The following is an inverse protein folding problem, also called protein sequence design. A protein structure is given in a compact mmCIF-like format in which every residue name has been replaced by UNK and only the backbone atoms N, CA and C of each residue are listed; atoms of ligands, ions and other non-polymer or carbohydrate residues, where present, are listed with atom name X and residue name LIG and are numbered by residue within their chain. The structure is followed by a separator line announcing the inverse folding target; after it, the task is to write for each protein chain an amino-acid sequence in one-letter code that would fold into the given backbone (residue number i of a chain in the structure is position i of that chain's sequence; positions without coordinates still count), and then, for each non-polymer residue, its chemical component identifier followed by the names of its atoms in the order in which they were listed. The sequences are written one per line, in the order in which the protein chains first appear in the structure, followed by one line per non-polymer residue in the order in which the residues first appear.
data_IF_828649664137
#
_entry.id   IF_828649664137
#
_cell.length_a   1.000
_cell.length_b   1.000
_cell.length_c   1.000
_cell.angle_alpha   90.00
_cell.angle_beta   90.00
_cell.angle_gamma   90.00
#
_symmetry.space_group_name_H-M   'P 1'
#
loop_
_entity.id
_entity.type
_entity.pdbx_description
1 polymer ?
#
# COMPACT_ATOMS: atom_id res chain seq x y z
N UNK A 1 13.19 -32.70 22.49
CA UNK A 1 12.77 -32.33 21.75
C UNK A 1 12.63 -30.75 21.44
N UNK A 2 13.11 -29.55 20.88
CA UNK A 2 12.79 -28.75 20.78
C UNK A 2 11.62 -28.14 19.95
N UNK A 3 11.28 -27.11 20.90
CA UNK A 3 9.90 -26.48 20.35
C UNK A 3 9.53 -25.55 19.12
N UNK A 4 8.57 -25.40 18.67
CA UNK A 4 8.90 -24.05 17.45
C UNK A 4 9.69 -23.23 18.06
N UNK A 5 10.56 -22.46 17.23
CA UNK A 5 11.20 -21.30 17.35
C UNK A 5 9.86 -20.35 16.46
N UNK A 6 9.59 -19.11 17.40
CA UNK A 6 9.53 -18.02 16.66
C UNK A 6 10.19 -17.44 15.63
N UNK A 7 9.66 -17.93 14.33
CA UNK A 7 9.64 -16.89 13.64
C UNK A 7 8.77 -15.72 13.14
N UNK A 8 9.30 -14.62 13.74
CA UNK A 8 8.43 -13.35 13.86
C UNK A 8 9.68 -11.89 14.07
N UNK A 9 9.28 -11.22 12.71
CA UNK A 9 9.58 -9.61 13.04
C UNK A 9 11.07 -9.41 13.49
N UNK A 10 11.95 -9.64 12.17
CA UNK A 10 13.31 -8.90 12.14
C UNK A 10 12.79 -7.64 11.11
N UNK A 11 11.81 -7.21 11.09
CA UNK A 11 11.55 -6.08 9.54
C UNK A 11 11.15 -4.78 10.85
N UNK A 12 11.94 -4.62 11.90
CA UNK A 12 11.68 -3.66 13.13
C UNK A 12 13.09 -2.60 13.28
N UNK A 13 13.88 -2.71 12.71
CA UNK A 13 15.09 -1.71 12.96
C UNK A 13 15.59 -0.77 12.16
N UNK A 14 14.48 -0.52 11.45
CA UNK A 14 14.87 0.44 10.24
C UNK A 14 13.69 2.21 11.51
N UNK A 15 13.95 3.26 11.66
CA UNK A 15 12.80 4.29 12.36
C UNK A 15 12.01 4.58 11.34
N UNK A 16 10.69 3.88 11.87
CA UNK A 16 9.69 3.81 11.08
C UNK A 16 9.35 5.60 10.44
N UNK A 17 9.18 6.45 11.87
CA UNK A 17 9.31 7.87 11.06
C UNK A 17 10.34 8.32 9.94
N UNK A 18 11.86 7.57 9.95
CA UNK A 18 12.72 8.05 9.25
C UNK A 18 12.28 7.71 7.31
N UNK A 19 11.75 6.50 7.69
CA UNK A 19 11.66 5.68 6.48
C UNK A 19 10.07 6.15 6.08
N UNK A 20 8.64 6.73 6.46
CA UNK A 20 7.76 7.04 6.13
C UNK A 20 8.09 8.78 5.59
N UNK A 21 9.28 9.02 6.22
CA UNK A 21 9.69 10.46 5.50
C UNK A 21 10.41 9.91 4.42
N UNK A 22 11.38 9.47 3.89
CA UNK A 22 11.62 8.66 2.71
C UNK A 22 10.93 8.59 2.02
N UNK A 23 9.55 7.63 2.28
CA UNK A 23 8.59 7.43 1.44
C UNK A 23 7.62 8.56 1.28
N UNK A 24 7.45 9.41 2.55
CA UNK A 24 6.92 10.84 2.05
C UNK A 24 7.03 11.80 0.94
N UNK A 25 9.05 11.61 1.11
CA UNK A 25 9.54 12.96 -0.04
C UNK A 25 9.96 12.36 -1.23
N UNK A 26 9.75 10.45 -1.69
CA UNK A 26 10.18 9.89 -2.89
C UNK A 26 9.04 9.57 -3.74
N UNK A 27 7.62 9.61 -3.06
CA UNK A 27 6.09 9.63 -3.28
C UNK A 27 6.34 11.14 -4.79
N UNK A 28 6.67 12.02 -4.76
CA UNK A 28 7.40 13.12 -5.39
C UNK A 28 7.37 12.08 -7.05
N UNK A 29 6.31 11.97 -7.78
CA UNK A 29 6.12 11.58 -8.83
C UNK A 29 6.92 10.99 -9.85
N UNK A 30 7.55 9.73 -9.01
CA UNK A 30 8.87 8.99 -9.52
C UNK A 30 8.47 7.58 -9.65
N UNK A 31 8.22 6.97 -10.71
CA UNK A 31 7.72 5.32 -10.51
C UNK A 31 8.33 4.70 -9.73
N UNK A 32 9.49 4.79 -9.17
CA UNK A 32 10.75 4.10 -8.44
C UNK A 32 10.08 4.54 -7.44
N UNK A 33 9.80 5.56 -6.63
CA UNK A 33 9.23 5.89 -5.71
C UNK A 33 7.86 5.18 -4.67
N UNK A 34 6.99 5.18 -5.76
CA UNK A 34 5.73 3.98 -5.77
C UNK A 34 6.16 3.11 -5.26
N UNK A 35 7.15 2.22 -6.34
CA UNK A 35 7.16 0.59 -6.30
C UNK A 35 8.10 0.25 -4.82
N UNK A 36 8.57 1.22 -4.41
CA UNK A 36 9.67 1.48 -2.78
C UNK A 36 8.48 1.33 -2.22
N UNK A 37 7.63 2.40 -1.87
CA UNK A 37 6.52 2.74 -1.37
C UNK A 37 5.49 0.88 -1.00
N UNK A 38 5.47 0.52 -2.21
CA UNK A 38 4.74 -0.34 -2.24
C UNK A 38 5.16 -1.80 -1.47
N UNK A 39 6.78 -1.75 -2.25
CA UNK A 39 7.73 -3.09 -1.09
C UNK A 39 7.83 -3.00 0.41
N UNK A 40 7.55 -1.73 0.28
CA UNK A 40 7.33 -1.42 2.13
C UNK A 40 6.00 -1.82 2.82
N UNK A 41 5.23 -1.51 2.17
CA UNK A 41 4.02 -1.68 2.64
C UNK A 41 3.78 -3.96 2.58
N UNK A 42 4.50 -4.73 1.32
CA UNK A 42 4.58 -5.79 1.45
C UNK A 42 5.51 -6.02 2.35
N UNK A 43 6.26 -5.94 2.84
CA UNK A 43 7.07 -6.17 3.89
C UNK A 43 6.65 -6.03 5.07
N UNK A 44 5.99 -5.10 5.29
CA UNK A 44 5.50 -4.46 6.45
C UNK A 44 3.90 -5.25 6.88
N UNK A 45 3.12 -5.73 6.02
CA UNK A 45 2.13 -6.69 6.15
C UNK A 45 2.19 -7.64 5.52
N UNK A 46 2.93 -8.08 5.54
CA UNK A 46 3.75 -9.81 5.20
C UNK A 46 3.26 -10.31 3.71
N UNK A 47 2.81 -9.32 2.74
CA UNK A 47 2.67 -9.61 1.28
C UNK A 47 3.89 -9.57 0.65
N UNK A 48 5.20 -9.80 1.31
CA UNK A 48 6.68 -10.40 0.97
C UNK A 48 7.04 -10.87 2.26
N UNK A 49 7.83 -11.77 1.55
CA UNK A 49 8.59 -13.21 1.80
C UNK A 49 9.80 -12.45 3.28
N UNK A 50 9.95 -12.47 4.38
CA UNK A 50 10.47 -12.01 5.68
C UNK A 50 11.99 -12.16 5.95
N UNK A 51 12.14 -12.60 4.94
CA UNK A 51 13.96 -13.09 4.70
C UNK A 51 14.59 -11.75 3.79
N UNK A 52 13.60 -10.57 4.09
CA UNK A 52 14.66 -9.70 3.58
C UNK A 52 15.45 -9.42 4.96
N UNK A 53 17.01 -9.09 4.75
CA UNK A 53 17.93 -8.75 5.84
C UNK A 53 18.42 -7.03 6.04
N UNK A 54 18.03 -6.38 5.12
CA UNK A 54 18.42 -5.09 4.33
C UNK A 54 17.41 -4.53 3.49
N UNK A 55 17.66 -2.90 3.10
CA UNK A 55 16.33 -2.02 2.78
C UNK A 55 16.89 -2.22 0.83
N UNK A 56 17.62 -2.88 0.54
CA UNK A 56 18.38 -3.13 -0.78
C UNK A 56 16.90 -2.94 -2.09
N UNK A 57 15.81 -3.92 -1.37
CA UNK A 57 14.59 -4.21 -2.23
C UNK A 57 13.74 -2.81 -2.02
N UNK A 58 14.36 -1.97 -1.68
CA UNK A 58 13.59 -0.47 -1.46
C UNK A 58 14.20 0.34 -2.65
N UNK A 59 15.60 0.00 -3.11
CA UNK A 59 16.75 1.12 -3.64
C UNK A 59 16.43 0.04 -5.28
N UNK A 60 16.05 -1.19 -5.57
CA UNK A 60 15.72 -1.98 -6.28
C UNK A 60 13.84 -2.61 -6.38
N UNK A 61 12.93 -1.73 -6.16
CA UNK A 61 12.02 -2.33 -5.76
C UNK A 61 11.66 -3.49 -7.27
N UNK A 62 11.10 -5.04 -7.29
CA UNK A 62 10.83 -5.61 -8.01
C UNK A 62 9.25 -5.85 -7.56
N UNK A 63 8.02 -5.45 -8.37
CA UNK A 63 6.78 -6.13 -8.48
C UNK A 63 6.51 -7.33 -8.46
N UNK A 64 7.32 -8.41 -8.86
CA UNK A 64 6.98 -10.11 -8.38
C UNK A 64 8.02 -10.37 -7.41
N UNK A 65 7.86 -9.61 -6.44
CA UNK A 65 8.62 -9.65 -5.75
C UNK A 65 7.68 -9.81 -4.10
N UNK A 66 6.37 -9.69 -4.21
CA UNK A 66 5.75 -9.67 -3.48
C UNK A 66 4.13 -10.15 -4.20
N UNK A 67 2.91 -10.83 -3.17
CA UNK A 67 1.56 -10.91 -3.20
C UNK A 67 1.12 -9.63 -3.89
N UNK A 68 0.73 -9.24 -4.69
CA UNK A 68 -0.43 -7.98 -5.37
C UNK A 68 -1.82 -8.22 -4.37
N UNK A 69 -2.38 -9.53 -4.43
CA UNK A 69 -3.34 -9.62 -3.93
C UNK A 69 -3.62 -9.60 -2.52
N UNK A 70 -2.68 -10.43 -1.53
CA UNK A 70 -2.59 -10.38 -0.29
C UNK A 70 -2.29 -8.49 0.28
N UNK A 71 -1.12 -8.26 -0.55
CA UNK A 71 -1.06 -6.70 -0.17
C UNK A 71 -2.39 -5.94 -0.13
N UNK A 72 -2.91 -5.88 -1.41
CA UNK A 72 -4.29 -5.11 -1.75
C UNK A 72 -5.13 -5.84 -0.43
N UNK A 73 -5.66 -6.94 -0.05
CA UNK A 73 -6.35 -7.12 1.11
C UNK A 73 -6.25 -6.53 2.32
N UNK A 74 -5.04 -6.36 2.47
CA UNK A 74 -4.16 -6.05 3.80
C UNK A 74 -4.03 -4.51 4.01
N UNK A 75 -3.70 -4.05 3.09
CA UNK A 75 -3.79 -2.54 2.67
C UNK A 75 -5.51 -2.04 3.66
N UNK A 76 -6.37 -2.52 2.57
CA UNK A 76 -7.73 -1.98 2.23
C UNK A 76 -8.35 -2.65 3.95
N UNK A 77 -7.75 -3.46 4.86
CA UNK A 77 -8.34 -3.92 5.63
C UNK A 77 -7.51 -3.38 7.08
N UNK A 78 -6.54 -2.49 6.66
CA UNK A 78 -6.02 -1.66 7.75
C UNK A 78 -5.95 -0.41 7.47
N UNK A 79 -6.99 0.00 6.43
CA UNK A 79 -7.43 0.97 6.18
C UNK A 79 -7.82 2.30 7.47
N UNK A 80 -6.82 2.99 7.77
CA UNK A 80 -7.63 3.98 9.05
C UNK A 80 -7.85 5.17 8.54
N UNK A 81 -9.11 6.00 9.23
CA UNK A 81 -9.49 7.52 8.64
C UNK A 81 -8.40 8.35 9.80
N UNK A 82 -7.25 8.20 10.08
CA UNK A 82 -6.49 9.26 10.94
C UNK A 82 -5.87 10.04 9.92
N UNK A 83 -5.62 11.56 10.54
CA UNK A 83 -5.38 12.65 9.82
C UNK A 83 -3.77 12.34 9.30
N UNK A 84 -2.81 12.48 8.49
CA UNK A 84 -1.54 12.28 8.04
C UNK A 84 -0.95 10.69 7.57
N UNK A 85 -1.79 9.94 7.97
CA UNK A 85 -1.96 8.50 7.82
C UNK A 85 -2.78 8.11 6.47
N UNK A 86 -4.13 8.32 6.32
CA UNK A 86 -4.78 8.32 5.35
C UNK A 86 -4.57 8.68 3.84
N UNK A 87 -3.84 9.54 3.29
CA UNK A 87 -3.12 9.81 2.24
C UNK A 87 -2.19 8.72 1.66
N UNK A 88 -1.25 8.23 2.41
CA UNK A 88 -0.84 7.25 2.41
C UNK A 88 -0.77 5.50 1.99
N UNK A 89 -2.05 5.40 2.68
CA UNK A 89 -2.73 4.86 1.94
C UNK A 89 -4.09 4.99 1.14
N UNK A 90 -4.50 5.67 0.79
CA UNK A 90 -5.24 6.02 -0.46
C UNK A 90 -3.93 6.09 -1.83
N UNK A 91 -2.97 6.30 -1.82
CA UNK A 91 -2.25 6.81 -2.33
C UNK A 91 -1.38 5.00 -3.11
N UNK A 92 -0.83 4.72 -1.74
CA UNK A 92 -0.69 3.35 -2.26
C UNK A 92 -1.84 1.95 -2.90
N UNK A 93 -3.14 2.35 -2.61
CA UNK A 93 -4.12 1.70 -3.13
C UNK A 93 -3.97 1.78 -4.40
N UNK A 94 -4.25 3.20 -5.00
CA UNK A 94 -3.98 3.87 -6.31
C UNK A 94 -3.29 3.24 -7.10
N UNK A 95 -2.16 3.79 -6.29
CA UNK A 95 -0.80 2.58 -7.38
C UNK A 95 -0.57 1.70 -7.42
N UNK A 96 -1.22 0.75 -6.65
CA UNK A 96 -1.37 -0.99 -6.59
C UNK A 96 -2.25 -1.34 -7.63
N UNK A 97 -3.84 -0.49 -7.59
CA UNK A 97 -4.71 -0.80 -8.39
C UNK A 97 -4.20 -0.23 -10.09
N UNK A 98 -3.46 0.40 -10.14
CA UNK A 98 -2.63 1.12 -11.55
C UNK A 98 -2.10 -0.22 -12.04
N UNK A 99 -1.11 -0.75 -10.94
CA UNK A 99 -0.01 -1.37 -11.39
C UNK A 99 -0.70 -3.24 -11.84
N UNK A 100 -2.05 -2.83 -11.23
CA UNK A 100 -2.77 -4.11 -11.69
C UNK A 100 -4.18 -4.14 -11.75
N UNK A 101 -4.32 -3.56 -12.86
CA UNK A 101 -5.94 -3.43 -13.03
C UNK A 101 -6.91 -4.64 -12.85
N UNK A 102 -6.37 -5.70 -12.72
CA UNK A 102 -7.06 -7.03 -12.69
C UNK A 102 -7.52 -7.16 -10.97
N UNK A 103 -6.93 -6.70 -9.93
CA UNK A 103 -6.99 -6.67 -8.14
C UNK A 103 -8.16 -6.55 -7.69
N UNK A 104 -9.26 -5.48 -8.31
CA UNK A 104 -10.22 -5.16 -7.68
C UNK A 104 -11.58 -6.63 -8.08
N UNK A 105 -11.50 -6.75 -9.41
CA UNK A 105 -11.77 -8.68 -9.67
C UNK A 105 -10.91 -9.61 -8.92
N UNK A 106 -10.14 -9.80 -8.34
CA UNK A 106 -9.35 -10.76 -7.88
C UNK A 106 -9.50 -11.00 -6.37
N UNK A 107 -9.77 -9.68 -5.58
CA UNK A 107 -10.10 -9.15 -4.36
C UNK A 107 -11.48 -8.55 -4.10
N UNK A 108 -13.30 -9.21 -4.57
CA UNK A 108 -13.98 -8.16 -4.89
C UNK A 108 -14.29 -7.38 -3.16
N UNK A 109 -14.41 -8.21 -1.86
CA UNK A 109 -14.72 -7.79 -0.97
C UNK A 109 -13.76 -6.47 -0.53
N UNK A 110 -12.62 -6.92 -0.94
CA UNK A 110 -11.57 -5.80 -0.79
C UNK A 110 -12.14 -4.41 -1.70
N UNK A 111 -12.23 -4.79 -2.87
CA UNK A 111 -12.77 -3.16 -3.74
C UNK A 111 -13.68 -2.83 -3.27
N UNK A 112 -14.82 -3.48 -2.41
CA UNK A 112 -16.41 -2.97 -2.07
C UNK A 112 -15.67 -2.16 -0.83
N UNK A 113 -15.13 -2.85 0.08
CA UNK A 113 -14.95 -2.10 1.46
C UNK A 113 -14.07 -0.95 1.09
N UNK A 114 -12.83 -0.81 -0.12
CA UNK A 114 -12.51 0.28 -0.17
C UNK A 114 -13.37 1.29 -0.86
N UNK A 115 -14.53 1.14 -1.71
CA UNK A 115 -15.72 2.22 -2.24
C UNK A 115 -16.37 2.46 -1.06
N UNK A 116 -16.98 1.59 0.15
CA UNK A 116 -17.78 2.02 1.24
C UNK A 116 -16.58 3.21 1.97
N UNK A 117 -15.39 3.70 1.73
CA UNK A 117 -14.92 4.69 2.42
C UNK A 117 -14.61 5.67 1.33
N UNK A 118 -14.81 5.64 0.17
CA UNK A 118 -14.68 6.77 -0.76
C UNK A 118 -15.31 7.84 -0.31
N UNK A 119 -16.83 7.63 -0.68
CA UNK A 119 -17.69 8.67 -0.19
C UNK A 119 -16.96 9.28 1.12
N UNK A 120 -16.59 9.09 1.91
CA UNK A 120 -15.93 9.83 3.50
C UNK A 120 -15.42 10.49 3.18
N UNK A 121 -13.98 9.81 2.36
CA UNK A 121 -12.79 10.79 1.89
C UNK A 121 -13.16 11.55 0.59
N UNK A 122 -13.74 11.50 -0.16
CA UNK A 122 -14.27 12.84 -1.21
C UNK A 122 -15.04 13.71 -0.53
N UNK A 123 -15.65 13.57 0.58
CA UNK A 123 -16.58 14.77 1.05
C UNK A 123 -15.82 15.67 2.36
N UNK A 124 -14.25 14.81 2.97
CA UNK A 124 -14.08 15.23 4.09
C UNK A 124 -12.59 16.33 3.57
N UNK A 125 -12.33 16.53 4.65
CA UNK A 125 -10.90 17.29 4.69
C UNK A 125 -9.62 16.72 4.59
N UNK A 126 -9.79 15.49 5.01
CA UNK A 126 -8.92 14.49 5.33
C UNK A 126 -7.77 14.04 4.51
N UNK A 127 -7.78 14.31 3.07
CA UNK A 127 -7.15 13.91 2.26
C UNK A 127 -6.66 15.03 1.06
N UNK A 128 -5.50 15.03 1.06
CA UNK A 128 -4.60 15.88 0.03
C UNK A 128 -5.76 15.79 -1.32
N UNK A 129 -5.16 16.89 -2.02
CA UNK A 129 -5.70 17.23 -3.38
C UNK A 129 -5.16 16.10 -4.50
N UNK A 130 -3.84 15.73 -4.00
CA UNK A 130 -3.40 14.02 -4.74
C UNK A 130 -4.36 13.58 -4.69
N UNK A 131 -4.42 12.91 -3.97
CA UNK A 131 -5.41 11.72 -3.21
C UNK A 131 -6.33 11.79 -3.43
N UNK A 132 -7.19 13.09 -3.48
CA UNK A 132 -8.59 12.94 -4.21
C UNK A 132 -8.48 12.65 -5.76
N UNK A 133 -7.17 13.18 -6.43
CA UNK A 133 -7.21 13.15 -7.58
C UNK A 133 -7.20 11.43 -8.33
N UNK A 134 -6.29 10.72 -7.16
CA UNK A 134 -6.35 9.61 -7.68
C UNK A 134 -7.56 8.59 -7.23
N UNK A 135 -7.85 9.03 -6.17
CA UNK A 135 -9.48 8.15 -5.13
C UNK A 135 -10.44 8.53 -6.80
N UNK A 136 -10.24 9.84 -7.62
CA UNK A 136 -11.38 9.59 -8.59
C UNK A 136 -10.85 9.08 -10.18
N UNK A 137 -9.75 9.00 -10.38
CA UNK A 137 -9.24 8.05 -11.56
C UNK A 137 -9.71 6.80 -11.26
N UNK A 138 -9.62 5.79 -9.87
CA UNK A 138 -9.93 4.68 -9.69
C UNK A 138 -11.45 4.07 -9.47
N UNK A 139 -12.29 5.43 -9.95
CA UNK A 139 -13.62 5.32 -9.39
C UNK A 139 -13.96 5.29 -10.82
N UNK A 140 -13.43 6.52 -11.38
CA UNK A 140 -13.83 6.52 -13.02
C UNK A 140 -13.53 5.41 -13.77
N UNK A 141 -12.01 4.97 -13.72
CA UNK A 141 -11.74 3.40 -14.41
C UNK A 141 -12.91 2.45 -14.02
N UNK A 142 -13.11 2.53 -12.86
CA UNK A 142 -14.44 1.25 -12.65
C UNK A 142 -15.13 1.15 -13.29
N UNK A 143 -15.77 2.44 -13.48
CA UNK A 143 -17.74 2.53 -13.79
C UNK A 143 -17.52 2.30 -15.61
N UNK A 144 -16.46 2.19 -15.98
CA UNK A 144 -16.12 1.65 -17.72
C UNK A 144 -15.99 0.32 -18.30
N UNK A 145 -16.09 -0.55 -17.03
CA UNK A 145 -16.14 -1.92 -17.25
C UNK A 145 -17.34 -2.81 -16.93
#
# INVERSE_FOLDING_TARGET
MRGPGVAGGAARQGDPDQLRHFISTALLDDEHGELANLAYWALWLGAMPADRTDDTFMHRPDPASWDPIHLYRALVSSFHLAPGTVDLYVHSISTLSHLHPWLPHAAPDSAQAFDSFTPQLLDGTLISPTSRRDLDRLRYGRTES
#
